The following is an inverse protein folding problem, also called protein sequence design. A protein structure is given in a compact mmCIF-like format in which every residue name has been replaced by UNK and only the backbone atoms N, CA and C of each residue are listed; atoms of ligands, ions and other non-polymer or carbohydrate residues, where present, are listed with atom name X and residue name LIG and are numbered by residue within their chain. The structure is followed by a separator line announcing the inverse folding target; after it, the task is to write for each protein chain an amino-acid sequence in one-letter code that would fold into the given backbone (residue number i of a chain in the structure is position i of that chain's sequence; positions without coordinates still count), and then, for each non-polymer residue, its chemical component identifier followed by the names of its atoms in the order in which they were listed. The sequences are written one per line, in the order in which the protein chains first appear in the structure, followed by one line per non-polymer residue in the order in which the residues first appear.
data_IF_807321775880
#
_entry.id   IF_807321775880
#
_cell.length_a   1.000
_cell.length_b   1.000
_cell.length_c   1.000
_cell.angle_alpha   90.00
_cell.angle_beta   90.00
_cell.angle_gamma   90.00
#
_symmetry.space_group_name_H-M   'P 1'
#
loop_
_entity.id
_entity.type
_entity.pdbx_description
1 polymer ?
#
# COMPACT_ATOMS: atom_id res chain seq x y z
N UNK A 1 -1.93 54.78 -32.12
CA UNK A 1 -1.25 54.24 -31.51
C UNK A 1 -2.39 53.45 -30.72
N UNK A 2 -1.62 52.35 -31.60
CA UNK A 2 -3.03 50.84 -31.11
C UNK A 2 -2.11 50.07 -29.68
N UNK A 3 -2.74 49.33 -28.82
CA UNK A 3 -2.03 48.60 -28.07
C UNK A 3 -1.78 47.61 -28.48
N UNK A 4 -0.49 46.88 -28.24
CA UNK A 4 -0.30 45.39 -28.72
C UNK A 4 -1.03 44.51 -27.18
N UNK A 5 -1.61 43.92 -27.76
CA UNK A 5 -2.30 42.63 -26.63
C UNK A 5 -1.35 41.29 -26.60
N UNK A 6 -0.48 41.67 -25.76
CA UNK A 6 0.50 40.24 -25.39
C UNK A 6 -0.15 38.82 -25.01
N UNK A 7 -0.36 38.03 -25.64
CA UNK A 7 -1.07 36.85 -24.83
C UNK A 7 -0.14 36.01 -24.81
N UNK A 8 -0.34 35.60 -23.47
CA UNK A 8 0.70 35.30 -23.02
C UNK A 8 -0.03 33.35 -23.18
N UNK A 9 0.94 32.49 -23.66
CA UNK A 9 0.59 31.59 -24.02
C UNK A 9 1.07 30.49 -22.93
N UNK A 10 0.20 30.34 -22.02
CA UNK A 10 0.11 29.05 -20.69
C UNK A 10 0.55 27.37 -21.77
N UNK A 11 2.02 27.44 -21.96
CA UNK A 11 2.46 25.77 -22.13
C UNK A 11 1.44 24.81 -21.12
N UNK A 12 0.99 23.97 -21.87
CA UNK A 12 0.65 22.96 -20.97
C UNK A 12 1.85 21.74 -20.80
N UNK A 13 1.79 22.12 -19.08
CA UNK A 13 2.99 20.79 -18.46
C UNK A 13 3.01 19.55 -19.03
N UNK A 14 3.75 19.02 -19.41
CA UNK A 14 4.50 17.63 -20.22
C UNK A 14 3.45 16.92 -19.40
N UNK A 15 2.25 16.39 -20.06
CA UNK A 15 1.45 14.95 -19.16
C UNK A 15 2.35 13.94 -19.40
N UNK A 16 3.17 13.66 -18.39
CA UNK A 16 3.96 12.20 -18.40
C UNK A 16 2.76 11.20 -18.05
N UNK A 17 3.14 10.07 -18.80
CA UNK A 17 2.67 8.81 -19.34
C UNK A 17 2.38 8.20 -18.19
N UNK A 18 1.93 6.13 -18.75
CA UNK A 18 1.19 5.79 -17.54
C UNK A 18 3.19 5.10 -17.33
N UNK A 19 2.80 4.75 -15.96
CA UNK A 19 4.01 4.27 -14.91
C UNK A 19 4.04 3.51 -14.52
N UNK A 20 5.21 1.67 -14.01
CA UNK A 20 4.86 1.15 -13.45
C UNK A 20 5.68 1.12 -12.31
N UNK A 21 4.82 1.61 -11.31
CA UNK A 21 5.75 1.29 -9.69
C UNK A 21 5.99 0.29 -9.20
N UNK A 22 7.54 -0.25 -9.10
CA UNK A 22 7.62 -1.36 -8.18
C UNK A 22 8.16 -1.24 -7.03
N UNK A 23 7.17 -2.05 -5.97
CA UNK A 23 7.02 -1.30 -4.44
C UNK A 23 7.69 -2.82 -3.74
N UNK A 24 9.05 -3.49 -4.48
CA UNK A 24 10.36 -3.99 -4.03
C UNK A 24 11.05 -3.32 -3.75
N UNK A 25 11.31 -2.16 -3.00
CA UNK A 25 12.38 -1.18 -3.04
C UNK A 25 13.30 -1.66 -2.64
N UNK A 26 14.44 -1.38 -3.17
CA UNK A 26 15.60 -1.68 -2.91
C UNK A 26 16.59 -1.24 -1.84
N UNK A 27 15.55 0.07 -1.39
CA UNK A 27 16.36 0.43 0.07
C UNK A 27 16.10 -0.13 1.83
N UNK A 28 15.00 -0.93 0.84
CA UNK A 28 13.85 -1.60 2.60
C UNK A 28 13.12 -0.97 3.20
N UNK A 29 12.68 0.40 3.09
CA UNK A 29 12.15 1.52 3.71
C UNK A 29 10.22 0.50 4.08
N UNK A 30 10.03 0.00 3.22
CA UNK A 30 8.73 0.08 2.79
C UNK A 30 8.25 -1.36 3.96
N UNK A 31 7.63 -0.37 4.80
CA UNK A 31 6.62 -1.47 5.88
C UNK A 31 5.36 -1.01 5.58
N UNK A 32 4.25 -2.23 6.33
CA UNK A 32 3.13 -2.13 6.85
C UNK A 32 2.97 -2.39 8.31
N UNK A 33 2.84 -1.05 9.32
CA UNK A 33 2.06 -1.55 10.40
C UNK A 33 1.02 -2.15 10.34
N UNK A 34 0.84 -2.45 11.99
CA UNK A 34 -0.34 -3.90 12.01
C UNK A 34 -0.70 -3.52 13.47
N UNK A 35 -2.09 -3.19 13.79
CA UNK A 35 -2.03 -3.08 15.73
C UNK A 35 -3.32 -3.77 15.54
N UNK A 36 -3.15 -4.16 16.86
CA UNK A 36 -4.72 -4.89 17.80
C UNK A 36 -5.16 -3.89 18.82
N UNK A 37 -6.23 -3.97 19.35
CA UNK A 37 -6.81 -3.24 20.34
C UNK A 37 -7.06 -3.61 21.37
N UNK A 38 -7.06 -4.85 21.57
CA UNK A 38 -7.36 -5.85 22.51
C UNK A 38 -7.24 -5.54 24.02
N UNK A 39 -8.38 -5.76 24.97
CA UNK A 39 -8.70 -4.91 26.42
C UNK A 39 -7.18 -5.43 27.54
N UNK A 40 -6.84 -6.37 27.06
CA UNK A 40 -5.88 -7.46 28.15
C UNK A 40 -4.64 -7.00 27.26
N UNK A 41 -4.12 -7.14 25.95
CA UNK A 41 -2.98 -7.20 25.41
C UNK A 41 -3.29 -6.46 24.10
N UNK A 42 -3.09 -5.11 23.95
CA UNK A 42 -2.60 -4.54 22.91
C UNK A 42 -1.77 -4.34 22.13
N UNK A 43 -1.08 -5.13 21.20
CA UNK A 43 -0.29 -4.73 20.16
C UNK A 43 0.18 -4.14 19.15
N UNK A 44 1.64 -3.78 18.74
CA UNK A 44 1.73 -3.02 17.41
C UNK A 44 2.83 -3.79 17.00
N UNK A 45 2.98 -4.35 15.51
CA UNK A 45 3.82 -5.06 15.05
C UNK A 45 3.78 -3.89 13.46
N UNK A 46 4.94 -4.63 12.40
CA UNK A 46 5.16 -4.40 11.16
C UNK A 46 5.69 -5.57 10.70
N UNK A 47 5.37 -5.54 9.00
CA UNK A 47 5.88 -6.22 8.17
C UNK A 47 6.62 -5.89 7.09
N UNK A 48 7.84 -6.25 6.77
CA UNK A 48 8.55 -4.93 5.63
C UNK A 48 8.74 -5.87 4.63
N UNK A 49 8.21 -7.08 4.35
CA UNK A 49 8.54 -7.85 2.94
C UNK A 49 7.25 -7.60 1.49
N UNK A 50 7.46 -6.06 1.79
CA UNK A 50 6.69 -5.32 0.70
C UNK A 50 6.86 -5.47 -0.70
N UNK A 51 6.01 -6.29 -1.33
CA UNK A 51 6.59 -5.81 -3.08
C UNK A 51 5.13 -5.40 -3.90
N UNK A 52 5.02 -6.08 -5.03
CA UNK A 52 4.12 -5.72 -6.13
C UNK A 52 4.12 -5.29 -6.95
N UNK A 53 3.30 -4.30 -7.67
CA UNK A 53 3.50 -3.36 -9.07
C UNK A 53 2.23 -3.15 -9.52
N UNK A 54 2.09 -1.74 -9.15
CA UNK A 54 1.26 -0.83 -10.10
C UNK A 54 1.55 -0.30 -10.80
N UNK A 55 0.50 -0.47 -11.95
CA UNK A 55 0.35 0.66 -13.24
C UNK A 55 -0.37 1.59 -13.00
N UNK A 56 0.33 2.94 -13.02
CA UNK A 56 -0.37 4.23 -12.83
C UNK A 56 -0.15 5.00 -13.67
N UNK A 57 -1.41 6.13 -14.16
CA UNK A 57 -1.57 6.97 -15.21
C UNK A 57 -1.61 8.40 -14.24
N UNK A 58 -1.29 9.30 -14.35
CA UNK A 58 -1.28 10.72 -13.44
C UNK A 58 -2.41 11.36 -14.23
N UNK A 59 -2.82 11.27 -15.50
CA UNK A 59 -3.78 11.47 -16.28
C UNK A 59 -5.31 10.46 -16.27
N UNK A 60 -4.75 9.92 -15.98
CA UNK A 60 -5.99 8.62 -15.51
C UNK A 60 -6.03 8.05 -14.68
N UNK A 61 -6.19 8.04 -13.12
CA UNK A 61 -5.48 7.89 -11.94
C UNK A 61 -6.24 6.40 -11.44
N UNK A 62 -8.01 6.76 -12.07
CA UNK A 62 -8.96 5.73 -11.66
C UNK A 62 -8.33 4.16 -12.89
N UNK A 63 -7.89 4.74 -13.74
CA UNK A 63 -7.13 3.30 -14.78
C UNK A 63 -5.92 2.51 -14.08
N UNK A 64 -6.01 3.16 -12.53
CA UNK A 64 -4.54 2.40 -11.88
C UNK A 64 -5.09 0.47 -11.68
N UNK A 65 -3.89 -0.54 -12.06
CA UNK A 65 -4.22 -1.94 -11.56
C UNK A 65 -2.84 -2.20 -11.40
N UNK A 66 -3.14 -3.02 -10.00
CA UNK A 66 -2.15 -4.18 -9.81
C UNK A 66 -2.29 -4.33 -8.42
N UNK A 67 -0.89 -5.31 -8.04
CA UNK A 67 -1.44 -5.78 -6.58
C UNK A 67 -0.32 -5.13 -5.68
N UNK A 68 -0.42 -5.43 -4.42
CA UNK A 68 0.40 -5.30 -3.12
C UNK A 68 0.22 -6.19 -2.83
N UNK A 69 1.66 -6.91 -2.42
CA UNK A 69 2.21 -7.92 -1.87
C UNK A 69 2.85 -7.80 -0.67
N UNK A 70 2.83 -8.45 0.19
CA UNK A 70 3.67 -8.29 1.88
C UNK A 70 3.88 -9.98 2.05
N UNK A 71 4.82 -10.24 2.36
CA UNK A 71 5.12 -11.59 2.93
C UNK A 71 5.24 -11.84 4.35
N UNK A 72 4.12 -13.06 4.96
CA UNK A 72 3.67 -13.13 5.78
C UNK A 72 4.75 -13.22 7.02
N UNK A 73 6.12 -14.08 6.60
CA UNK A 73 7.39 -14.21 7.27
C UNK A 73 8.19 -13.20 7.70
N UNK A 74 7.38 -11.97 7.28
CA UNK A 74 8.17 -10.37 7.33
C UNK A 74 7.55 -10.17 8.39
N UNK A 75 6.98 -10.62 9.39
CA UNK A 75 6.21 -9.94 10.09
C UNK A 75 7.11 -10.14 11.23
N UNK A 76 6.74 -8.63 11.93
CA UNK A 76 8.04 -8.43 13.48
C UNK A 76 7.09 -7.85 14.21
N UNK A 77 6.94 -8.54 15.52
CA UNK A 77 6.11 -8.09 17.05
C UNK A 77 7.49 -7.90 17.88
N UNK A 78 7.07 -7.11 19.15
CA UNK A 78 7.86 -6.77 19.87
C UNK A 78 8.82 -8.17 20.82
N UNK A 79 7.67 -9.14 20.86
CA UNK A 79 8.00 -10.31 21.73
C UNK A 79 8.26 -11.29 20.50
N UNK A 80 9.30 -11.76 20.90
CA UNK A 80 9.44 -13.09 19.80
C UNK A 80 8.50 -14.27 20.22
N UNK A 81 8.31 -14.32 21.21
CA UNK A 81 7.39 -15.54 21.58
C UNK A 81 5.95 -15.40 20.47
N UNK A 82 5.35 -14.06 20.55
CA UNK A 82 4.32 -13.94 19.72
C UNK A 82 4.34 -13.77 18.34
N UNK A 83 5.68 -13.40 18.18
CA UNK A 83 6.21 -13.12 16.78
C UNK A 83 6.28 -14.64 16.35
N UNK A 84 6.73 -15.70 16.79
CA UNK A 84 6.78 -17.05 16.36
C UNK A 84 5.35 -17.62 16.01
N UNK A 85 4.88 -17.34 17.70
CA UNK A 85 2.95 -17.85 17.25
C UNK A 85 2.04 -17.22 16.08
N UNK A 86 2.02 -16.12 15.86
CA UNK A 86 1.54 -15.83 14.92
C UNK A 86 1.87 -15.94 13.56
N UNK A 87 3.54 -16.44 13.58
CA UNK A 87 3.56 -17.04 11.71
C UNK A 87 3.21 -18.55 11.88
N UNK A 88 3.04 -19.60 13.35
CA UNK A 88 2.66 -20.51 13.13
C UNK A 88 1.14 -21.31 12.49
N UNK A 89 1.35 -22.56 12.54
CA UNK A 89 -0.06 -23.15 11.27
C UNK A 89 -1.31 -23.06 11.88
N UNK A 90 -1.21 -22.52 13.50
CA UNK A 90 -2.62 -22.13 14.04
C UNK A 90 -3.07 -20.98 14.05
N UNK A 91 -2.42 -19.50 13.67
CA UNK A 91 -2.64 -18.87 13.42
C UNK A 91 -2.64 -18.09 12.12
N UNK A 92 -1.41 -17.65 11.32
CA UNK A 92 -1.55 -17.15 10.01
C UNK A 92 -0.89 -18.24 9.23
N UNK A 93 -0.27 -19.08 9.34
CA UNK A 93 0.02 -20.54 8.84
C UNK A 93 1.23 -19.79 7.50
N UNK A 94 2.10 -19.28 7.81
CA UNK A 94 3.20 -18.49 7.53
C UNK A 94 3.81 -19.28 6.10
N UNK A 95 4.08 -20.54 6.54
CA UNK A 95 4.51 -21.41 5.47
C UNK A 95 3.89 -21.59 4.44
N UNK A 96 2.49 -22.39 5.01
CA UNK A 96 1.30 -22.28 3.86
C UNK A 96 0.72 -21.51 2.76
N UNK A 97 0.77 -20.39 3.70
CA UNK A 97 0.41 -18.83 3.15
C UNK A 97 1.54 -18.00 3.13
N UNK A 98 2.40 -18.11 2.34
CA UNK A 98 3.58 -17.08 2.74
C UNK A 98 2.95 -15.65 1.68
N UNK A 99 2.14 -15.10 1.23
CA UNK A 99 1.77 -14.11 0.77
C UNK A 99 0.52 -13.41 1.57
N UNK A 100 0.50 -12.35 1.34
CA UNK A 100 -1.24 -11.36 1.85
C UNK A 100 -1.39 -11.16 0.79
N UNK A 101 -1.69 -10.81 -0.19
CA UNK A 101 -2.19 -10.08 -1.93
C UNK A 101 -2.95 -9.08 -1.67
N UNK A 102 -3.29 -7.79 -1.66
CA UNK A 102 -4.20 -6.90 -2.23
C UNK A 102 -4.26 -6.62 -3.82
N UNK A 103 -5.40 -6.78 -4.33
CA UNK A 103 -5.26 -6.75 -5.66
C UNK A 103 -6.49 -5.76 -5.71
N UNK A 104 -6.22 -4.82 -6.70
CA UNK A 104 -7.23 -3.28 -7.29
C UNK A 104 -7.74 -3.78 -8.31
N UNK A 105 -9.66 -3.87 -7.95
CA UNK A 105 -10.54 -3.80 -8.96
C UNK A 105 -11.19 -2.89 -9.52
N UNK A 106 -11.15 -1.42 -8.78
CA UNK A 106 -11.50 -0.35 -8.92
C UNK A 106 -10.89 0.75 -8.04
N UNK A 107 -10.65 1.95 -8.95
CA UNK A 107 -10.54 3.11 -8.37
C UNK A 107 -11.55 4.06 -8.78
N UNK A 108 -12.31 5.11 -7.23
CA UNK A 108 -12.91 5.85 -7.75
C UNK A 108 -13.19 6.90 -7.12
N UNK A 109 -13.77 8.13 -7.40
CA UNK A 109 -14.03 9.27 -6.47
C UNK A 109 -12.28 10.15 -6.69
N UNK A 110 -11.91 9.95 -7.47
CA UNK A 110 -10.44 10.61 -7.31
C UNK A 110 -10.56 12.03 -7.24
N UNK A 111 -9.94 12.56 -6.14
CA UNK A 111 -9.78 14.16 -6.22
C UNK A 111 -8.29 14.10 -6.13
N UNK A 112 -7.71 15.65 -7.17
CA UNK A 112 -6.23 15.62 -7.52
C UNK A 112 -6.20 16.83 -6.92
N UNK A 113 -4.80 16.98 -6.19
CA UNK A 113 -4.28 17.96 -5.40
C UNK A 113 -2.94 18.77 -6.16
N UNK A 114 -2.58 19.28 -7.05
CA UNK A 114 -0.97 19.21 -7.56
C UNK A 114 -0.62 17.75 -7.92
N UNK A 115 -0.06 17.30 -7.37
CA UNK A 115 0.82 15.90 -7.54
C UNK A 115 -0.01 14.76 -6.21
N UNK A 116 -0.50 15.24 -5.65
CA UNK A 116 -1.38 14.22 -4.76
C UNK A 116 -2.79 13.43 -5.31
N UNK A 117 -3.32 12.82 -5.26
CA UNK A 117 -4.56 12.10 -5.75
C UNK A 117 -5.32 11.61 -4.16
N UNK A 118 -6.31 11.46 -4.15
CA UNK A 118 -6.99 10.91 -3.12
C UNK A 118 -8.12 10.14 -3.56
N UNK A 119 -8.40 8.95 -3.22
CA UNK A 119 -9.71 8.54 -4.03
C UNK A 119 -10.05 6.82 -3.44
N UNK A 120 -11.10 6.23 -3.75
CA UNK A 120 -11.72 5.04 -2.88
C UNK A 120 -11.11 3.71 -3.35
N UNK A 121 -10.57 3.10 -3.14
CA UNK A 121 -9.76 1.99 -3.95
C UNK A 121 -10.90 0.88 -3.26
N UNK A 122 -11.36 -0.27 -4.35
CA UNK A 122 -12.16 -1.32 -4.44
C UNK A 122 -11.19 -2.40 -4.58
N UNK A 123 -10.64 -3.70 -3.84
CA UNK A 123 -10.47 -4.75 -4.15
C UNK A 123 -10.57 -5.78 -3.74
N UNK A 124 -9.51 -6.85 -3.73
CA UNK A 124 -9.88 -7.89 -3.03
C UNK A 124 -8.56 -8.36 -2.39
N UNK A 125 -8.47 -8.59 -0.74
CA UNK A 125 -7.65 -8.69 0.11
C UNK A 125 -7.46 -10.54 0.41
N UNK A 126 -6.43 -10.88 0.13
CA UNK A 126 -5.99 -12.45 0.04
C UNK A 126 -5.20 -12.21 1.18
N UNK A 127 -5.63 -13.22 2.49
CA UNK A 127 -5.03 -13.60 3.52
C UNK A 127 -5.36 -14.93 3.98
N UNK A 128 -4.42 -15.75 4.64
CA UNK A 128 -4.91 -16.93 5.34
C UNK A 128 -5.33 -17.96 4.11
N UNK A 129 -5.21 -17.66 2.82
CA UNK A 129 -5.83 -18.84 2.13
C UNK A 129 -7.48 -18.33 1.53
N UNK A 130 -7.71 -16.65 2.08
CA UNK A 130 -9.18 -16.63 1.69
C UNK A 130 -9.00 -14.96 1.53
N UNK A 131 -9.79 -15.28 0.72
CA UNK A 131 -10.26 -13.90 -0.65
C UNK A 131 -11.12 -12.83 -0.17
N UNK A 132 -11.21 -11.88 0.28
CA UNK A 132 -12.37 -10.53 0.55
C UNK A 132 -12.71 -9.71 0.03
N UNK A 133 -13.72 -9.20 -0.66
CA UNK A 133 -13.65 -7.49 -1.65
C UNK A 133 -13.35 -6.89 0.29
N UNK A 134 -13.02 -5.65 -0.17
CA UNK A 134 -11.81 -4.59 0.97
C UNK A 134 -12.14 -3.16 0.08
N UNK A 135 -12.59 -2.55 0.75
CA UNK A 135 -12.94 -0.90 0.29
C UNK A 135 -12.33 0.45 1.44
N UNK A 136 -11.45 0.97 0.70
CA UNK A 136 -11.04 2.18 1.55
C UNK A 136 -10.70 2.66 1.23
N UNK A 137 -10.16 4.24 1.52
CA UNK A 137 -9.76 5.46 1.06
C UNK A 137 -8.02 5.62 0.84
N UNK A 138 -7.65 5.79 -0.12
CA UNK A 138 -6.27 5.57 -0.78
C UNK A 138 -5.90 7.58 -0.45
N UNK A 139 -4.44 7.74 -0.65
CA UNK A 139 -4.21 8.73 -0.95
C UNK A 139 -2.60 8.11 -1.77
N UNK A 140 -2.23 9.17 -3.01
CA UNK A 140 -1.31 8.37 -3.80
C UNK A 140 -0.23 9.74 -4.03
N UNK A 141 1.00 10.07 -4.40
CA UNK A 141 1.96 10.84 -4.27
C UNK A 141 2.94 10.68 -5.09
N UNK A 142 2.69 11.35 -6.76
CA UNK A 142 2.96 10.93 -7.93
C UNK A 142 4.29 11.95 -7.55
N UNK A 143 5.51 11.53 -7.98
CA UNK A 143 6.76 12.31 -7.57
C UNK A 143 7.73 11.64 -9.01
N UNK A 144 7.15 12.68 -9.70
CA UNK A 144 7.50 12.99 -11.37
C UNK A 144 9.75 13.38 -11.31
N UNK A 145 10.32 12.50 -11.52
CA UNK A 145 11.72 12.63 -12.23
C UNK A 145 12.52 12.72 -10.63
N UNK A 146 11.94 11.96 -9.39
CA UNK A 146 12.20 12.02 -8.01
C UNK A 146 13.21 10.75 -7.66
N UNK A 147 13.08 10.05 -8.60
CA UNK A 147 13.95 8.41 -8.14
C UNK A 147 15.46 8.77 -8.16
N UNK A 148 15.91 10.09 -8.92
CA UNK A 148 16.97 10.50 -8.40
C UNK A 148 17.96 10.84 -7.10
N UNK A 149 16.90 11.52 -6.76
CA UNK A 149 16.95 12.29 -5.22
C UNK A 149 17.27 10.92 -4.52
N UNK A 150 16.49 9.73 -4.28
CA UNK A 150 16.42 8.28 -3.52
C UNK A 150 17.44 7.84 -3.59
N UNK A 151 18.16 7.22 -4.95
CA UNK A 151 19.17 6.80 -5.58
C UNK A 151 20.24 6.65 -5.98
N UNK A 152 20.64 8.58 -5.79
CA UNK A 152 21.67 8.67 -6.94
C UNK A 152 21.15 9.03 -7.75
N UNK A 153 22.33 9.17 -8.98
CA UNK A 153 21.89 9.56 -11.10
C UNK A 153 21.24 8.78 -11.52
N UNK A 154 19.99 7.78 -10.95
CA UNK A 154 18.91 6.79 -11.54
C UNK A 154 18.10 7.88 -12.26
N UNK A 155 17.52 7.95 -13.58
CA UNK A 155 16.51 8.41 -13.43
C UNK A 155 15.32 7.79 -13.69
N UNK A 156 14.06 8.49 -13.17
CA UNK A 156 12.77 7.92 -12.57
C UNK A 156 11.98 8.65 -12.10
N UNK A 157 10.66 7.75 -12.10
CA UNK A 157 9.75 8.61 -10.80
C UNK A 157 9.30 7.50 -9.64
N UNK A 158 8.82 8.41 -8.20
CA UNK A 158 8.22 7.73 -7.43
C UNK A 158 6.98 7.66 -7.29
N UNK A 159 6.23 6.83 -6.75
CA UNK A 159 4.89 6.74 -6.33
C UNK A 159 4.35 6.29 -5.26
N UNK A 160 4.02 7.14 -3.75
CA UNK A 160 4.40 7.12 -2.69
C UNK A 160 2.41 7.08 -2.26
N UNK A 161 1.89 5.78 -1.82
CA UNK A 161 1.14 5.48 -1.61
C UNK A 161 0.45 5.00 0.08
N UNK A 162 -0.17 5.82 0.51
CA UNK A 162 -0.75 5.86 1.73
C UNK A 162 -2.14 5.13 2.17
N UNK A 163 -2.15 4.62 3.20
CA UNK A 163 -3.89 4.32 3.54
C UNK A 163 -3.90 3.78 4.72
N UNK A 164 -5.32 3.64 5.67
CA UNK A 164 -5.67 3.04 6.80
C UNK A 164 -6.85 2.46 6.33
N UNK A 165 -6.58 1.22 6.77
CA UNK A 165 -8.06 0.80 6.91
C UNK A 165 -7.82 -0.61 8.07
N UNK A 166 -9.30 -1.41 8.36
CA UNK A 166 -9.45 -2.69 9.36
C UNK A 166 -9.94 -3.99 8.58
N UNK A 167 -9.62 -4.36 9.10
CA UNK A 167 -10.15 -6.05 8.66
C UNK A 167 -10.54 -6.85 10.09
N UNK A 168 -11.83 -7.55 10.19
CA UNK A 168 -11.92 -8.64 11.27
C UNK A 168 -11.01 -9.94 11.38
N UNK A 169 -10.20 -10.32 11.78
CA UNK A 169 -9.41 -11.79 11.55
C UNK A 169 -10.01 -12.92 11.29
N UNK A 170 -11.28 -13.16 12.05
CA UNK A 170 -12.06 -14.29 11.97
C UNK A 170 -12.95 -14.60 10.48
N UNK A 171 -12.75 -13.18 9.52
CA UNK A 171 -13.40 -13.61 8.52
C UNK A 171 -12.32 -14.45 7.59
N UNK A 172 -11.26 -14.73 7.43
CA UNK A 172 -9.64 -14.87 7.46
C UNK A 172 -9.52 -16.43 8.23
N UNK A 173 -10.18 -16.15 9.41
CA UNK A 173 -9.85 -17.56 9.89
C UNK A 173 -8.74 -17.41 10.73
N UNK A 174 -8.16 -16.42 10.95
CA UNK A 174 -7.18 -16.11 12.09
C UNK A 174 -7.32 -16.39 13.78
N UNK A 175 -6.76 -17.39 14.08
CA UNK A 175 -6.48 -17.02 15.58
C UNK A 175 -7.95 -17.46 15.71
N UNK A 176 -8.56 -18.78 15.58
CA UNK A 176 -9.50 -19.07 16.31
C UNK A 176 -9.92 -19.24 17.25
N UNK A 177 -10.87 -19.15 18.17
CA UNK A 177 -10.45 -19.65 19.68
C UNK A 177 -10.03 -18.97 20.43
N UNK A 178 -9.35 -17.53 19.91
CA UNK A 178 -8.88 -16.75 20.87
C UNK A 178 -10.01 -16.03 21.55
N UNK A 179 -9.73 -15.44 22.59
CA UNK A 179 -10.51 -14.23 23.34
C UNK A 179 -10.36 -12.71 22.94
N UNK A 180 -11.60 -12.04 22.53
CA UNK A 180 -11.57 -10.61 22.19
C UNK A 180 -11.15 -9.76 23.20
N UNK A 181 -11.29 -10.61 24.69
CA UNK A 181 -10.58 -9.33 25.63
C UNK A 181 -8.74 -9.45 25.45
N UNK A 182 -8.20 -10.57 24.87
CA UNK A 182 -6.78 -10.89 24.88
C UNK A 182 -6.60 -10.48 23.30
N UNK A 183 -6.96 -10.73 22.45
CA UNK A 183 -6.71 -10.33 21.15
C UNK A 183 -8.22 -9.76 19.47
N UNK A 184 -8.53 -8.44 20.03
CA UNK A 184 -9.40 -8.07 19.81
C UNK A 184 -9.60 -8.52 17.95
N UNK A 185 -10.99 -9.22 17.60
CA UNK A 185 -11.19 -9.65 16.04
C UNK A 185 -10.88 -8.28 15.24
N UNK A 186 -10.56 -6.46 15.27
CA UNK A 186 -10.77 -5.56 14.32
C UNK A 186 -9.05 -5.59 14.52
N UNK A 187 -8.37 -5.99 13.16
CA UNK A 187 -7.45 -5.76 13.06
C UNK A 187 -7.05 -4.12 12.03
N UNK A 188 -6.11 -3.67 12.88
CA UNK A 188 -5.87 -1.91 12.24
C UNK A 188 -4.31 -2.17 11.38
N UNK A 189 -4.98 -1.46 9.84
CA UNK A 189 -3.31 -1.46 9.48
C UNK A 189 -3.37 0.10 8.83
N UNK A 190 -1.64 -0.28 8.90
CA UNK A 190 -1.53 1.35 8.71
C UNK A 190 -0.16 1.14 7.17
N UNK A 191 -0.88 2.05 5.85
CA UNK A 191 -0.03 1.19 4.85
C UNK A 191 1.10 3.02 4.70
N UNK A 192 2.44 2.76 4.23
CA UNK A 192 3.00 4.08 3.74
C UNK A 192 4.11 3.68 3.20
N UNK A 193 3.92 3.05 1.85
CA UNK A 193 4.86 2.45 0.98
C UNK A 193 5.25 3.47 -0.33
N UNK A 194 6.18 3.16 -1.02
CA UNK A 194 7.07 3.78 -1.92
C UNK A 194 7.25 2.69 -3.05
N UNK A 195 6.79 2.69 -4.11
CA UNK A 195 7.24 2.33 -5.50
C UNK A 195 7.92 3.22 -6.26
N UNK A 196 9.10 2.37 -7.41
CA UNK A 196 9.72 3.24 -7.83
C UNK A 196 9.47 2.72 -9.28
N UNK A 197 10.22 3.42 -10.72
CA UNK A 197 9.56 3.21 -11.85
C UNK A 197 10.88 4.23 -12.22
N UNK A 198 11.92 3.54 -12.80
CA UNK A 198 13.04 3.75 -13.30
C UNK A 198 13.22 3.76 -14.62
N UNK A 199 13.93 5.23 -14.77
CA UNK A 199 13.63 5.06 -16.89
C UNK A 199 14.72 4.27 -17.23
N UNK A 200 15.11 3.73 -18.51
CA UNK A 200 15.81 3.12 -19.09
C UNK A 200 17.51 4.48 -19.26
#
# INVERSE_FOLDING_TARGET
MSPLVALALLSPLPQQGPIVADFKDPKGVNAVSIATDGAMEPFFGMASGVSGKLRFDPANPEATTGDIIVKTQSIKLPLPELEESMKAEWCLDAEKYPDIVFSIDKISDVKRNGNRYDGTVTGRLTLHGVTKPLTTTASTTFLAGKAKERFGDKPGDLLVVRCDFEFNRLDFGIGKGLSEQLVSNMVKVRVAIVGTALHP
#
